data_IF_851066046652
#
_entry.id   IF_851066046652
#
_cell.length_a   1.000
_cell.length_b   1.000
_cell.length_c   1.000
_cell.angle_alpha   90.00
_cell.angle_beta   90.00
_cell.angle_gamma   90.00
#
_symmetry.space_group_name_H-M   'P 1'
#
loop_
_entity.id
_entity.type
_entity.pdbx_description
1 polymer ?
#
# COMPACT_ATOMS: atom_id res chain seq x y z
N UNK A 1 -9.91 7.66 -19.14
CA UNK A 1 -9.59 6.64 -19.17
C UNK A 1 -8.03 6.23 -19.38
N UNK A 2 -7.64 5.98 -18.24
CA UNK A 2 -6.17 6.27 -17.13
C UNK A 2 -5.29 5.34 -17.73
N UNK A 3 -3.76 6.10 -17.77
CA UNK A 3 -2.81 5.41 -18.35
C UNK A 3 -2.27 4.58 -17.87
N UNK A 4 -2.48 4.59 -15.90
CA UNK A 4 -2.19 3.60 -14.62
C UNK A 4 -2.66 2.17 -15.25
N UNK A 5 -4.19 2.07 -15.62
CA UNK A 5 -4.66 1.05 -16.03
C UNK A 5 -4.06 0.11 -17.35
N UNK A 6 -3.73 0.89 -18.00
CA UNK A 6 -2.40 0.53 -19.33
C UNK A 6 -1.48 -0.15 -18.48
N UNK A 7 -1.03 0.43 -17.88
CA UNK A 7 0.48 0.44 -17.69
C UNK A 7 0.73 -1.03 -16.63
N UNK A 8 -0.66 -1.52 -15.44
CA UNK A 8 -0.78 -2.54 -15.19
C UNK A 8 -0.78 -3.38 -15.90
N UNK A 9 -2.35 -3.50 -16.71
CA UNK A 9 -2.05 -4.45 -17.53
C UNK A 9 -1.14 -4.66 -18.87
N UNK A 10 -0.28 -4.18 -18.85
CA UNK A 10 0.96 -4.42 -20.05
C UNK A 10 1.99 -5.40 -18.60
N UNK A 11 1.91 -4.78 -17.88
CA UNK A 11 3.25 -5.35 -16.95
C UNK A 11 2.65 -6.74 -16.48
N UNK A 12 1.04 -7.06 -15.99
CA UNK A 12 0.62 -8.32 -16.36
C UNK A 12 0.93 -9.55 -17.39
N UNK A 13 0.27 -8.97 -18.39
CA UNK A 13 0.34 -9.18 -19.89
C UNK A 13 1.46 -10.37 -20.24
N UNK A 14 2.57 -9.14 -20.13
CA UNK A 14 4.04 -9.94 -19.98
C UNK A 14 4.54 -10.61 -18.79
N UNK A 15 4.04 -10.56 -18.02
CA UNK A 15 4.22 -11.40 -17.08
C UNK A 15 3.66 -12.97 -17.28
N UNK A 16 2.87 -12.86 -17.54
CA UNK A 16 1.57 -14.23 -18.01
C UNK A 16 1.96 -14.85 -19.18
N UNK A 17 2.71 -13.93 -20.23
CA UNK A 17 3.11 -14.81 -21.39
C UNK A 17 4.70 -15.80 -21.45
N UNK A 18 5.34 -15.00 -20.09
CA UNK A 18 6.44 -15.84 -19.94
C UNK A 18 6.11 -17.63 -19.28
N UNK A 19 5.23 -17.49 -18.73
CA UNK A 19 4.09 -18.85 -17.84
C UNK A 19 3.74 -19.94 -18.93
N UNK A 20 3.48 -20.09 -20.23
CA UNK A 20 2.81 -21.08 -20.43
C UNK A 20 1.87 -21.85 -19.81
N UNK A 21 0.62 -21.58 -19.53
CA UNK A 21 0.00 -21.81 -18.45
C UNK A 21 -1.46 -22.24 -19.15
N UNK A 22 -1.68 -23.41 -20.18
CA UNK A 22 -2.84 -23.27 -20.71
C UNK A 22 -3.61 -24.06 -19.23
N UNK A 23 -5.26 -23.40 -19.47
CA UNK A 23 -6.31 -24.28 -18.73
C UNK A 23 -6.50 -24.04 -17.56
N UNK A 24 -7.67 -23.52 -16.86
CA UNK A 24 -8.45 -23.85 -15.68
C UNK A 24 -8.09 -23.26 -14.48
N UNK A 25 -8.78 -22.23 -14.04
CA UNK A 25 -9.17 -21.67 -13.06
C UNK A 25 -8.78 -22.26 -11.67
N UNK A 26 -7.20 -21.54 -11.50
CA UNK A 26 -6.57 -21.79 -10.13
C UNK A 26 -6.54 -20.63 -9.11
N UNK A 27 -7.01 -19.95 -8.14
CA UNK A 27 -6.87 -18.88 -7.90
C UNK A 27 -5.74 -19.10 -7.27
N UNK A 28 -4.82 -18.10 -7.76
CA UNK A 28 -3.19 -17.98 -8.22
C UNK A 28 -3.23 -17.56 -5.92
N UNK A 29 -2.74 -18.82 -5.18
CA UNK A 29 -2.67 -18.67 -3.64
C UNK A 29 -1.30 -18.38 -3.42
N UNK A 30 -0.49 -17.46 -2.85
CA UNK A 30 0.60 -16.70 -2.49
C UNK A 30 0.69 -17.95 -1.40
N UNK A 31 1.85 -19.10 -1.36
CA UNK A 31 2.37 -19.97 -0.72
C UNK A 31 3.94 -19.21 -0.31
N UNK A 32 3.88 -19.26 1.14
CA UNK A 32 5.22 -18.37 1.86
C UNK A 32 5.70 -19.28 2.57
N UNK A 33 6.75 -20.12 2.81
CA UNK A 33 7.53 -20.81 3.10
C UNK A 33 8.64 -20.18 4.20
N UNK A 34 9.09 -20.24 5.12
CA UNK A 34 9.69 -20.01 6.02
C UNK A 34 10.68 -21.12 6.98
N UNK A 35 11.66 -22.14 7.09
CA UNK A 35 12.69 -23.04 7.71
C UNK A 35 11.42 -24.06 7.49
N UNK A 36 10.80 -24.26 6.00
CA UNK A 36 10.12 -25.37 6.09
C UNK A 36 8.55 -25.24 6.90
N UNK A 37 8.60 -24.59 7.44
CA UNK A 37 6.59 -24.30 7.90
C UNK A 37 6.25 -23.26 6.79
N UNK A 38 4.97 -23.90 6.68
CA UNK A 38 3.58 -23.08 5.82
C UNK A 38 3.83 -21.74 6.82
N UNK A 39 3.94 -20.57 6.17
CA UNK A 39 3.29 -19.46 6.75
C UNK A 39 1.76 -19.09 6.41
N UNK A 40 0.53 -18.98 7.29
CA UNK A 40 -0.61 -18.98 7.10
C UNK A 40 -0.31 -17.55 7.56
N UNK A 41 -0.62 -16.42 6.88
CA UNK A 41 -1.53 -14.92 7.12
C UNK A 41 -2.51 -15.40 8.13
N UNK A 42 -2.68 -15.11 9.34
CA UNK A 42 -3.56 -15.24 9.94
C UNK A 42 -4.90 -14.03 10.06
N UNK A 43 -4.02 -12.82 9.58
CA UNK A 43 -4.69 -11.33 9.66
C UNK A 43 -6.32 -11.95 8.95
N UNK A 44 -7.13 -11.23 10.00
CA UNK A 44 -8.44 -10.94 9.72
C UNK A 44 -8.36 -9.95 9.13
N UNK A 45 -9.14 -9.73 7.98
CA UNK A 45 -9.60 -8.76 7.25
C UNK A 45 -10.55 -8.07 7.49
N UNK A 46 -10.49 -6.34 7.46
CA UNK A 46 -11.55 -6.11 7.78
C UNK A 46 -11.81 -4.49 7.23
N UNK A 47 -13.47 -4.72 6.64
CA UNK A 47 -13.80 -3.58 5.78
C UNK A 47 -13.49 -3.91 4.32
N UNK A 48 -13.45 -5.10 3.86
CA UNK A 48 -13.54 -5.30 2.21
C UNK A 48 -14.81 -5.17 1.82
N UNK A 49 -15.96 -4.80 2.39
CA UNK A 49 -17.31 -4.57 1.88
C UNK A 49 -17.62 -3.24 1.18
N UNK A 50 -16.44 -2.54 1.78
CA UNK A 50 -16.55 -0.59 1.51
C UNK A 50 -16.98 -0.47 -0.10
N UNK A 51 -17.83 0.25 -0.46
CA UNK A 51 -18.08 0.60 -1.84
C UNK A 51 -16.99 1.95 -1.90
N UNK A 52 -15.99 1.83 -2.78
CA UNK A 52 -14.91 3.40 -3.44
C UNK A 52 -15.77 4.00 -3.97
N UNK A 53 -15.39 5.65 -3.90
CA UNK A 53 -15.80 6.69 -4.56
C UNK A 53 -15.69 6.51 -6.06
N UNK A 54 -15.97 7.20 -6.94
CA UNK A 54 -15.97 7.11 -8.14
C UNK A 54 -14.97 8.22 -8.23
N UNK A 55 -14.54 7.57 -9.36
CA UNK A 55 -12.79 8.46 -9.79
C UNK A 55 -13.29 10.06 -9.36
N UNK A 56 -13.91 10.56 -10.25
CA UNK A 56 -14.34 12.12 -9.91
C UNK A 56 -14.88 12.89 -8.75
N UNK A 57 -14.78 11.79 -8.14
CA UNK A 57 -15.06 12.19 -6.76
C UNK A 57 -13.93 12.25 -5.50
N UNK A 58 -12.73 12.07 -6.14
CA UNK A 58 -11.58 11.50 -5.37
C UNK A 58 -11.07 13.16 -5.15
N UNK A 59 -10.65 12.77 -3.96
CA UNK A 59 -9.95 14.19 -2.86
C UNK A 59 -8.28 13.29 -2.66
N UNK A 60 -7.85 13.31 -3.54
CA UNK A 60 -6.32 12.56 -2.54
C UNK A 60 -5.20 13.08 -2.02
N UNK A 61 -4.80 12.52 -1.35
CA UNK A 61 -3.44 13.64 -0.64
C UNK A 61 -2.55 12.68 -0.67
N UNK A 62 -1.20 13.14 -1.37
CA UNK A 62 0.14 11.98 -1.61
C UNK A 62 0.76 12.50 0.15
N UNK A 63 1.29 10.82 0.31
CA UNK A 63 1.95 11.01 2.09
C UNK A 63 2.94 10.35 1.93
N UNK A 64 3.94 10.49 1.98
CA UNK A 64 5.39 10.06 2.68
C UNK A 64 5.08 9.54 4.09
N UNK A 65 5.40 8.30 4.48
CA UNK A 65 5.32 7.51 5.65
C UNK A 65 5.81 7.77 6.83
N UNK A 66 7.65 7.73 5.80
CA UNK A 66 8.77 8.55 6.74
C UNK A 66 8.80 9.56 7.56
N UNK A 67 7.80 10.96 6.93
CA UNK A 67 7.84 12.43 7.55
C UNK A 67 6.64 12.57 7.96
N UNK A 68 5.52 11.95 7.50
CA UNK A 68 4.31 12.61 8.24
C UNK A 68 3.55 12.42 9.51
N UNK A 69 4.96 11.98 10.35
CA UNK A 69 4.77 11.77 11.57
C UNK A 69 5.94 12.30 12.65
N UNK A 70 6.65 13.24 13.91
CA UNK A 70 7.40 13.45 14.74
C UNK A 70 8.12 14.15 14.19
N UNK A 71 7.39 15.61 14.09
CA UNK A 71 7.50 17.04 13.93
C UNK A 71 7.88 17.38 15.03
N UNK A 72 8.75 18.67 15.03
CA UNK A 72 8.93 19.52 16.51
C UNK A 72 7.58 19.28 17.53
N UNK A 73 6.27 19.51 17.00
CA UNK A 73 5.14 19.63 17.38
C UNK A 73 4.19 17.91 17.37
N UNK A 74 4.79 17.18 17.26
CA UNK A 74 4.21 15.89 16.96
C UNK A 74 5.08 14.60 17.66
N UNK A 75 4.65 14.90 19.10
CA UNK A 75 5.12 13.88 19.93
C UNK A 75 5.26 12.09 19.56
N UNK A 76 4.86 11.78 18.73
CA UNK A 76 4.77 10.28 17.80
C UNK A 76 6.09 10.60 17.03
N UNK A 77 6.44 8.67 17.40
CA UNK A 77 7.82 8.45 16.46
C UNK A 77 7.96 8.79 15.13
N UNK A 78 8.65 8.97 14.13
CA UNK A 78 8.81 8.96 12.65
C UNK A 78 8.52 7.56 12.00
N UNK A 79 8.11 7.89 10.66
CA UNK A 79 8.39 6.62 9.87
C UNK A 79 7.45 5.72 10.13
N UNK A 80 6.17 5.42 10.67
CA UNK A 80 5.50 4.27 11.28
C UNK A 80 3.94 4.35 10.45
N UNK A 81 3.95 3.37 9.75
CA UNK A 81 2.27 3.20 9.36
C UNK A 81 1.38 3.62 10.86
N UNK A 82 1.69 2.82 11.74
CA UNK A 82 0.95 2.97 13.29
C UNK A 82 0.54 4.53 13.28
N UNK A 83 1.65 5.37 13.57
CA UNK A 83 1.58 6.59 13.43
C UNK A 83 0.83 6.90 12.07
N UNK A 84 0.90 7.32 11.37
CA UNK A 84 -0.39 7.32 10.18
C UNK A 84 -1.53 7.23 10.49
N UNK A 85 -1.94 5.57 11.09
CA UNK A 85 -3.09 5.50 11.59
C UNK A 85 -3.67 6.50 12.49
N UNK A 86 -2.68 6.84 13.57
CA UNK A 86 -3.49 7.56 14.39
C UNK A 86 -3.75 8.81 13.93
N UNK A 87 -3.48 9.76 12.90
CA UNK A 87 -3.55 10.81 12.57
C UNK A 87 -4.82 10.59 11.29
N UNK A 88 -5.61 9.43 11.18
CA UNK A 88 -6.21 9.23 9.91
C UNK A 88 -7.87 10.55 10.00
N UNK A 89 -7.91 10.42 11.86
CA UNK A 89 -8.76 11.83 11.61
C UNK A 89 -8.69 13.27 11.26
N UNK A 90 -7.61 13.28 11.64
CA UNK A 90 -6.93 14.66 11.36
C UNK A 90 -7.49 14.96 9.11
N UNK A 91 -6.90 13.73 8.50
CA UNK A 91 -6.85 13.32 7.56
C UNK A 91 -8.17 13.56 6.60
N UNK A 92 -9.29 13.21 7.41
CA UNK A 92 -10.70 12.93 7.14
C UNK A 92 -11.40 14.27 8.16
N UNK A 93 -11.15 15.03 8.38
CA UNK A 93 -11.10 16.46 9.04
C UNK A 93 -10.71 17.93 7.89
N UNK A 94 -9.94 17.14 7.22
CA UNK A 94 -9.13 17.81 6.30
C UNK A 94 -9.82 17.77 4.66
N UNK A 95 -11.45 16.55 4.70
CA UNK A 95 -11.82 16.32 3.54
C UNK A 95 -11.32 15.25 2.53
N UNK A 96 -10.50 14.89 2.86
CA UNK A 96 -9.50 13.60 2.15
C UNK A 96 -10.46 12.50 2.00
N UNK A 97 -10.15 11.83 1.09
CA UNK A 97 -11.07 10.74 0.73
C UNK A 97 -9.87 9.31 0.46
N UNK A 98 -8.76 9.59 0.17
CA UNK A 98 -7.93 8.65 -0.69
C UNK A 98 -6.25 9.20 -0.27
N UNK A 99 -5.97 8.12 -0.12
CA UNK A 99 -4.52 8.33 -0.32
C UNK A 99 -3.56 8.02 -0.34
N UNK A 100 -2.63 8.58 -1.01
CA UNK A 100 -1.65 7.83 -2.58
C UNK A 100 -0.22 7.74 -1.32
N UNK A 101 0.03 6.56 -1.38
CA UNK A 101 1.55 6.43 -0.19
C UNK A 101 2.47 6.86 -1.25
N UNK A 102 3.54 7.75 -1.34
CA UNK A 102 4.96 7.46 -1.59
C UNK A 102 5.71 6.31 -1.19
N UNK A 103 6.64 5.43 -2.24
CA UNK A 103 7.19 4.30 -2.16
C UNK A 103 7.58 3.89 -1.02
N UNK A 104 6.72 2.71 -0.70
CA UNK A 104 6.51 1.72 0.35
C UNK A 104 7.16 0.47 0.10
N UNK A 105 7.51 -0.14 -1.27
CA UNK A 105 8.42 -1.12 -0.97
C UNK A 105 9.88 -1.29 -0.46
N UNK A 106 10.60 -2.08 0.02
CA UNK A 106 11.68 -2.13 0.76
C UNK A 106 12.74 -1.58 -0.61
N UNK A 107 13.72 -0.82 -0.14
CA UNK A 107 14.78 -0.64 -0.54
C UNK A 107 16.13 -0.44 0.17
N UNK A 108 16.99 -0.50 -0.11
CA UNK A 108 18.65 -0.50 0.07
C UNK A 108 18.57 0.76 0.68
N UNK A 109 17.85 1.06 2.28
CA UNK A 109 18.61 2.48 2.45
C UNK A 109 17.66 2.56 4.30
N UNK A 110 18.58 2.92 5.39
CA UNK A 110 18.02 3.09 6.63
C UNK A 110 17.74 4.50 6.07
N UNK A 111 16.23 4.94 5.98
CA UNK A 111 15.85 6.33 6.27
C UNK A 111 16.18 6.80 7.76
N UNK A 112 16.84 7.79 7.62
CA UNK A 112 17.45 8.93 9.20
C UNK A 112 18.53 9.56 8.70
N UNK A 113 18.97 9.86 7.95
CA UNK A 113 20.26 10.66 7.17
C UNK A 113 20.04 12.03 7.74
N UNK A 114 19.22 12.53 8.48
CA UNK A 114 18.48 13.48 9.20
C UNK A 114 18.37 13.98 10.95
N UNK A 115 19.83 13.27 11.09
CA UNK A 115 20.47 13.75 12.74
C UNK A 115 21.64 13.42 12.84
N UNK A 116 22.91 14.50 12.18
CA UNK A 116 23.43 14.71 13.14
C UNK A 116 23.97 15.61 14.08
#
# INVERSE_FOLDING_TARGET
>A
MTLYKLIRNLQILNYLNELNLDDAEQAVGVLIIKNGKRIIDEYEWKYDDCVLPKDEQLVIYELHVGDFSGGEDDRNSRGTFKNVMNKIGYLKELGVNAIELMPIKEYPGKENCLHK
#
